data_IF_854361070165
#
_entry.id   IF_854361070165
#
_cell.length_a   1.000
_cell.length_b   1.000
_cell.length_c   1.000
_cell.angle_alpha   90.00
_cell.angle_beta   90.00
_cell.angle_gamma   90.00
#
_symmetry.space_group_name_H-M   'P 1'
#
loop_
_entity.id
_entity.type
_entity.pdbx_description
1 polymer ?
#
# COMPACT_ATOMS: atom_id res chain seq x y z
N UNK A 1 -4.39 -21.45 -14.79
CA UNK A 1 -3.30 -20.90 -14.51
C UNK A 1 -3.27 -20.11 -13.11
N UNK A 2 -2.33 -20.23 -12.86
CA UNK A 2 -2.18 -18.96 -11.61
C UNK A 2 -1.42 -17.68 -11.61
N UNK A 3 -1.56 -16.51 -10.95
CA UNK A 3 -1.11 -15.52 -11.27
C UNK A 3 -0.34 -14.42 -9.71
N UNK A 4 0.57 -14.01 -9.78
CA UNK A 4 1.21 -13.45 -8.96
C UNK A 4 1.79 -11.72 -9.49
N UNK A 5 1.31 -11.12 -9.33
CA UNK A 5 2.42 -9.64 -9.17
C UNK A 5 3.38 -9.70 -8.09
N UNK A 6 4.33 -9.43 -8.46
CA UNK A 6 5.37 -9.01 -7.34
C UNK A 6 5.82 -7.51 -7.44
N UNK A 7 5.63 -7.17 -6.50
CA UNK A 7 5.59 -5.15 -6.40
C UNK A 7 6.47 -5.05 -5.83
N UNK A 8 7.60 -3.94 -6.18
CA UNK A 8 8.71 -3.10 -5.32
C UNK A 8 7.89 -2.34 -5.37
N UNK A 9 7.94 -1.44 -3.77
CA UNK A 9 7.29 -0.13 -3.76
C UNK A 9 8.21 0.77 -4.07
N UNK A 10 8.09 2.29 -4.90
CA UNK A 10 8.41 2.95 -5.19
C UNK A 10 10.10 2.78 -5.54
N UNK A 11 10.31 1.58 -6.41
CA UNK A 11 10.93 1.13 -6.98
C UNK A 11 11.68 1.72 -7.99
N UNK A 12 10.63 2.69 -9.37
CA UNK A 12 11.25 3.22 -10.24
C UNK A 12 11.84 4.09 -9.86
N UNK A 13 12.72 5.63 -10.55
CA UNK A 13 13.40 6.11 -10.24
C UNK A 13 13.95 7.01 -11.44
N UNK A 14 14.20 8.48 -11.44
CA UNK A 14 15.17 9.30 -12.08
C UNK A 14 16.31 8.63 -12.71
N UNK A 15 17.15 9.24 -13.89
CA UNK A 15 18.66 9.16 -14.24
C UNK A 15 19.04 9.89 -13.18
N UNK A 16 20.07 9.57 -13.13
CA UNK A 16 20.71 9.88 -11.45
C UNK A 16 22.60 10.13 -12.00
N UNK A 17 22.96 11.42 -11.88
CA UNK A 17 24.14 12.10 -12.17
C UNK A 17 25.53 11.05 -11.77
N UNK A 18 25.31 10.48 -10.07
CA UNK A 18 26.50 9.75 -9.89
C UNK A 18 26.48 7.93 -10.62
N UNK A 19 25.14 7.71 -11.06
CA UNK A 19 25.24 6.48 -12.28
C UNK A 19 25.35 6.73 -13.82
N UNK A 20 26.06 7.50 -14.07
CA UNK A 20 26.34 8.28 -15.28
C UNK A 20 25.02 8.57 -15.97
N UNK A 21 23.90 8.96 -15.31
CA UNK A 21 22.74 9.47 -16.29
C UNK A 21 21.91 8.34 -16.20
N UNK A 22 22.02 7.33 -15.30
CA UNK A 22 21.11 6.14 -15.37
C UNK A 22 20.43 6.14 -14.48
N UNK A 23 18.69 5.76 -14.48
CA UNK A 23 17.94 4.95 -13.49
C UNK A 23 18.52 4.29 -12.53
N UNK A 24 17.98 3.59 -11.54
CA UNK A 24 18.22 2.68 -10.15
C UNK A 24 18.30 1.35 -11.14
N UNK A 25 16.75 1.52 -11.64
CA UNK A 25 16.59 -0.23 -12.75
C UNK A 25 17.68 -0.45 -13.49
N UNK A 26 18.59 0.66 -14.42
CA UNK A 26 19.07 0.62 -15.49
C UNK A 26 19.92 0.06 -15.11
N UNK A 27 20.88 0.28 -13.33
CA UNK A 27 21.92 0.36 -13.29
C UNK A 27 22.29 -0.82 -12.61
N UNK A 28 20.91 -0.97 -11.44
CA UNK A 28 20.99 -2.11 -10.35
C UNK A 28 21.85 -3.72 -10.89
N UNK A 29 22.24 -4.46 -10.55
CA UNK A 29 22.51 -6.40 -10.65
C UNK A 29 21.14 -6.48 -11.17
N UNK A 30 20.17 -6.89 -11.95
CA UNK A 30 18.99 -7.60 -11.42
C UNK A 30 18.32 -8.57 -12.54
N UNK A 31 19.72 -9.45 -12.75
CA UNK A 31 19.13 -10.96 -14.06
C UNK A 31 17.86 -11.17 -14.22
N UNK A 32 16.98 -11.11 -12.89
CA UNK A 32 16.20 -11.78 -13.38
C UNK A 32 14.92 -11.01 -13.43
N UNK A 33 15.14 -9.90 -13.41
CA UNK A 33 13.76 -8.99 -13.80
C UNK A 33 14.49 -8.53 -15.13
N UNK A 34 15.41 -8.43 -15.71
CA UNK A 34 15.78 -8.27 -17.20
C UNK A 34 15.30 -10.18 -17.56
N UNK A 35 15.56 -10.70 -17.25
CA UNK A 35 14.98 -12.62 -17.73
C UNK A 35 13.85 -12.47 -18.06
N UNK A 36 12.73 -11.72 -16.92
CA UNK A 36 11.50 -11.61 -17.11
C UNK A 36 10.82 -10.64 -18.23
N UNK A 37 11.68 -9.44 -18.68
CA UNK A 37 11.83 -8.22 -19.78
C UNK A 37 11.43 -9.33 -20.78
N UNK A 38 13.43 -10.16 -21.02
CA UNK A 38 13.42 -10.26 -22.37
C UNK A 38 12.89 -11.96 -22.40
N UNK A 39 11.82 -12.73 -21.69
CA UNK A 39 11.45 -13.50 -22.05
C UNK A 39 9.70 -13.11 -22.06
N UNK A 40 9.42 -12.39 -21.69
CA UNK A 40 7.95 -11.72 -21.82
C UNK A 40 7.90 -10.52 -22.51
N UNK A 41 6.66 -10.09 -21.78
CA UNK A 41 6.30 -8.53 -22.66
C UNK A 41 6.05 -7.68 -21.39
N UNK A 42 6.61 -6.54 -22.25
CA UNK A 42 6.82 -5.10 -20.99
C UNK A 42 5.78 -4.42 -22.04
N UNK A 43 5.67 -2.98 -21.06
CA UNK A 43 4.70 -1.93 -20.72
C UNK A 43 5.00 -1.30 -19.94
N UNK A 44 3.89 0.01 -20.17
CA UNK A 44 4.17 1.25 -18.54
C UNK A 44 2.72 1.06 -18.02
N UNK A 45 2.47 1.78 -17.02
CA UNK A 45 1.02 1.29 -16.47
C UNK A 45 0.94 3.19 -15.45
N UNK A 46 0.37 3.72 -15.83
CA UNK A 46 -0.51 4.96 -14.79
C UNK A 46 -1.17 4.29 -13.98
N UNK A 47 -0.46 4.57 -12.69
CA UNK A 47 -1.25 3.90 -11.53
C UNK A 47 -1.57 4.76 -10.62
N UNK A 48 -1.40 6.07 -10.83
CA UNK A 48 -1.65 7.03 -10.30
C UNK A 48 -2.28 8.26 -11.34
N UNK A 49 -4.04 7.95 -10.93
CA UNK A 49 -4.57 8.87 -12.16
C UNK A 49 -4.68 10.30 -11.90
N UNK A 50 -4.64 10.91 -12.93
CA UNK A 50 -5.14 12.51 -12.62
C UNK A 50 -6.20 12.79 -12.09
N UNK A 51 -5.82 14.05 -10.53
CA UNK A 51 -6.89 14.55 -9.43
C UNK A 51 -6.62 13.33 -8.37
N UNK A 52 -5.41 12.80 -8.63
CA UNK A 52 -5.19 11.84 -6.88
C UNK A 52 -3.74 11.99 -6.39
N UNK A 53 -3.44 12.54 -5.51
CA UNK A 53 -2.11 12.70 -4.91
C UNK A 53 -1.23 11.27 -4.79
N UNK A 54 0.48 11.32 -5.06
CA UNK A 54 0.60 9.78 -5.39
C UNK A 54 0.91 9.28 -3.97
N UNK A 55 0.90 8.14 -3.95
CA UNK A 55 0.74 7.19 -2.47
C UNK A 55 0.58 5.52 -3.10
N UNK A 56 1.12 4.95 -2.08
CA UNK A 56 0.92 3.32 -2.04
C UNK A 56 -0.68 3.21 -2.04
N UNK A 57 -1.73 3.72 -1.57
CA UNK A 57 -2.72 3.29 -1.39
C UNK A 57 -3.57 3.55 -2.88
N UNK A 58 -3.12 4.78 -3.39
CA UNK A 58 -3.89 5.17 -4.82
C UNK A 58 -3.24 4.27 -5.60
N UNK A 59 -1.79 4.17 -5.82
CA UNK A 59 -1.58 3.37 -6.95
C UNK A 59 -1.49 1.26 -6.66
N UNK A 60 -1.43 1.08 -5.82
CA UNK A 60 -1.78 -0.01 -5.28
C UNK A 60 -3.33 -0.36 -5.76
N UNK A 61 -4.04 0.23 -5.23
CA UNK A 61 -5.94 0.38 -5.88
C UNK A 61 -6.15 0.26 -7.24
N UNK A 62 -5.02 1.18 -7.91
CA UNK A 62 -5.21 1.55 -9.30
C UNK A 62 -5.06 0.13 -9.89
N UNK A 63 -3.44 -0.72 -9.41
CA UNK A 63 -3.03 -1.70 -10.16
C UNK A 63 -4.12 -3.04 -10.18
N UNK A 64 -5.14 -2.87 -8.94
CA UNK A 64 -5.80 -4.20 -8.62
C UNK A 64 -7.26 -3.70 -9.91
N UNK A 65 -6.78 -2.89 -10.74
CA UNK A 65 -8.65 -2.41 -11.52
C UNK A 65 -9.27 -1.88 -11.07
N UNK A 66 -9.18 -0.75 -9.67
CA UNK A 66 -10.14 -0.02 -9.40
C UNK A 66 -9.95 1.19 -9.87
N UNK A 67 -11.72 1.45 -10.17
CA UNK A 67 -11.73 3.27 -10.30
C UNK A 67 -11.60 3.61 -9.19
N UNK A 68 -10.02 4.49 -8.85
CA UNK A 68 -10.32 5.18 -7.23
C UNK A 68 -11.46 6.37 -7.42
N UNK A 69 -11.75 6.91 -8.52
CA UNK A 69 -13.08 7.91 -8.47
C UNK A 69 -14.31 7.11 -7.52
N UNK A 70 -14.61 5.85 -7.76
CA UNK A 70 -15.65 5.55 -6.99
C UNK A 70 -15.21 4.31 -5.65
N UNK A 71 -14.39 4.22 -5.29
CA UNK A 71 -14.03 3.55 -4.43
C UNK A 71 -12.81 3.88 -3.44
N UNK A 72 -11.85 5.18 -3.36
CA UNK A 72 -11.10 5.60 -2.83
C UNK A 72 -11.85 6.23 -1.50
N UNK A 73 -11.65 6.09 -0.18
CA UNK A 73 -12.80 6.74 0.90
C UNK A 73 -11.39 7.17 1.81
N UNK A 74 -10.01 7.20 1.49
CA UNK A 74 -8.78 7.04 2.69
C UNK A 74 -8.55 6.58 3.30
N UNK A 75 -7.37 6.88 4.19
CA UNK A 75 -6.58 6.37 4.77
C UNK A 75 -7.43 5.09 6.07
N UNK A 76 -8.08 5.77 6.58
CA UNK A 76 -8.74 5.36 7.90
C UNK A 76 -9.70 4.12 8.15
N UNK A 77 -10.37 4.07 6.87
CA UNK A 77 -11.02 2.66 6.57
C UNK A 77 -10.17 1.45 5.69
N UNK A 78 -8.96 1.82 5.44
CA UNK A 78 -7.90 0.91 4.93
C UNK A 78 -6.99 0.21 6.39
N UNK A 79 -6.80 1.49 6.90
CA UNK A 79 -6.41 0.43 8.24
C UNK A 79 -6.96 0.17 9.38
N UNK A 80 -8.30 0.32 8.80
CA UNK A 80 -9.53 -0.20 9.83
C UNK A 80 -9.41 -1.89 9.13
N UNK A 81 -9.46 -1.98 8.22
CA UNK A 81 -9.49 -3.52 7.59
C UNK A 81 -8.24 -4.34 8.32
N UNK A 82 -6.80 -3.47 7.98
CA UNK A 82 -5.76 -3.96 8.30
C UNK A 82 -6.00 -4.96 9.74
N UNK A 83 -6.04 -4.44 10.42
CA UNK A 83 -6.12 -4.51 11.55
C UNK A 83 -7.59 -5.22 12.20
N UNK A 84 -8.99 -5.68 11.06
CA UNK A 84 -9.78 -6.85 11.34
C UNK A 84 -10.65 -6.14 11.88
N UNK A 85 -11.00 -4.62 11.93
CA UNK A 85 -12.06 -3.82 11.77
C UNK A 85 -12.76 -4.25 11.15
N UNK A 86 -14.27 -4.79 10.77
CA UNK A 86 -15.03 -4.76 10.41
C UNK A 86 -15.78 -3.65 10.58
N UNK A 87 -15.85 -2.58 8.98
CA UNK A 87 -17.09 -1.24 9.31
C UNK A 87 -18.12 -1.74 9.02
N UNK A 88 -18.94 -0.50 10.12
CA UNK A 88 -20.68 -0.85 9.53
C UNK A 88 -20.51 0.31 8.56
N UNK A 89 -21.89 0.36 7.94
CA UNK A 89 -22.43 0.93 6.67
C UNK A 89 -22.39 2.39 7.43
N UNK A 90 -22.94 2.73 8.54
CA UNK A 90 -22.75 3.91 9.48
C UNK A 90 -21.33 4.14 9.92
N UNK A 91 -20.49 3.92 9.93
CA UNK A 91 -19.23 4.08 10.65
C UNK A 91 -18.40 5.31 9.42
N UNK A 92 -17.61 6.19 10.20
CA UNK A 92 -16.86 6.92 9.81
C UNK A 92 -14.96 6.65 9.89
N UNK A 93 -14.26 6.19 9.61
CA UNK A 93 -13.04 5.43 10.19
C UNK A 93 -12.06 6.78 10.07
N UNK A 94 -11.51 7.18 10.81
CA UNK A 94 -10.34 8.15 10.74
C UNK A 94 -8.71 7.22 11.03
N UNK A 95 -7.42 7.92 10.31
CA UNK A 95 -6.36 7.16 11.35
C UNK A 95 -6.27 8.51 12.18
N UNK A 96 -5.96 7.86 13.54
CA UNK A 96 -5.70 8.79 14.80
C UNK A 96 -4.39 8.88 15.41
N UNK A 97 -3.49 9.87 14.68
CA UNK A 97 -1.95 9.69 15.78
C UNK A 97 -2.45 9.92 16.84
N UNK A 98 -1.32 9.72 17.98
CA UNK A 98 -1.05 10.37 19.25
C UNK A 98 0.40 11.15 18.66
N UNK A 99 0.12 12.52 18.87
CA UNK A 99 1.43 13.68 18.34
C UNK A 99 1.93 14.41 19.89
N UNK A 100 3.06 15.09 19.60
CA UNK A 100 3.60 16.06 20.93
C UNK A 100 3.03 17.46 20.22
N UNK A 101 2.63 18.09 21.17
CA UNK A 101 2.40 19.44 20.77
C UNK A 101 3.28 20.06 22.14
N UNK A 102 3.99 21.35 21.34
CA UNK A 102 4.74 22.39 22.67
C UNK A 102 4.49 23.46 22.01
N UNK A 103 4.64 24.45 23.18
CA UNK A 103 4.60 26.19 22.79
C UNK A 103 3.27 26.48 21.55
N UNK A 104 2.26 25.51 21.54
CA UNK A 104 1.00 25.68 20.71
C UNK A 104 1.35 25.33 19.23
N UNK A 105 2.51 24.65 18.91
CA UNK A 105 2.77 24.03 17.63
C UNK A 105 2.99 22.45 17.94
N UNK A 106 2.91 21.59 16.84
CA UNK A 106 3.14 20.44 16.39
C UNK A 106 4.88 20.49 16.51
N UNK A 107 5.31 19.58 17.63
CA UNK A 107 6.47 19.20 18.11
C UNK A 107 7.07 17.80 16.98
N UNK A 108 6.19 17.10 16.98
CA UNK A 108 6.36 15.93 16.39
C UNK A 108 4.83 15.12 15.76
N UNK A 109 4.93 14.54 15.02
CA UNK A 109 3.73 13.75 14.57
C UNK A 109 3.86 12.40 15.47
N UNK A 110 4.69 11.75 15.93
CA UNK A 110 5.11 10.49 16.60
C UNK A 110 4.64 10.39 18.13
N UNK A 111 3.87 11.75 18.29
CA UNK A 111 4.42 11.34 20.44
C UNK A 111 5.46 11.02 20.77
N UNK A 112 6.42 11.46 20.13
CA UNK A 112 7.75 11.41 21.06
C UNK A 112 8.68 9.75 21.08
N UNK A 113 8.79 9.18 19.67
CA UNK A 113 8.73 7.84 19.82
C UNK A 113 8.08 6.68 20.70
N UNK A 114 6.79 6.84 20.40
CA UNK A 114 6.39 6.04 20.77
C UNK A 114 6.19 4.57 20.50
N UNK A 115 6.25 3.79 21.75
CA UNK A 115 6.48 2.21 21.72
C UNK A 115 5.00 1.59 21.25
N UNK A 116 4.66 0.54 21.12
CA UNK A 116 3.31 0.22 20.21
C UNK A 116 3.07 -0.24 21.96
N UNK A 117 3.07 -0.42 22.47
CA UNK A 117 2.24 -0.96 24.05
C UNK A 117 2.30 0.43 24.69
N UNK A 118 3.17 1.62 24.85
CA UNK A 118 2.54 2.72 25.43
C UNK A 118 1.51 3.79 24.35
N UNK A 119 1.77 3.54 23.41
CA UNK A 119 -0.05 3.72 22.33
C UNK A 119 -0.68 3.30 23.19
N UNK A 120 -0.57 1.95 22.93
CA UNK A 120 -1.61 0.70 23.30
C UNK A 120 -2.35 1.42 24.51
N UNK A 121 -2.02 1.40 25.51
CA UNK A 121 -2.08 2.28 26.92
C UNK A 121 -2.89 3.36 26.56
N UNK A 122 -2.72 4.43 26.20
CA UNK A 122 -2.76 5.58 26.19
C UNK A 122 -4.16 5.89 25.40
N UNK A 123 -4.51 4.88 24.12
CA UNK A 123 -5.36 4.70 23.45
C UNK A 123 -6.98 4.15 24.22
N UNK A 124 -6.20 3.02 24.76
CA UNK A 124 -7.45 2.44 25.56
C UNK A 124 -7.54 3.49 26.79
N UNK A 125 -7.08 3.73 27.49
CA UNK A 125 -7.39 5.25 28.26
C UNK A 125 -8.52 6.26 27.65
N UNK A 126 -7.90 6.62 26.59
CA UNK A 126 -9.10 7.59 25.64
C UNK A 126 -10.26 7.17 25.41
N UNK A 127 -10.21 5.70 25.02
CA UNK A 127 -11.30 4.71 24.79
C UNK A 127 -12.57 4.66 25.94
N UNK A 128 -11.80 4.68 27.36
CA UNK A 128 -12.56 4.46 28.40
C UNK A 128 -12.90 5.88 29.09
N UNK A 129 -12.53 7.09 28.87
CA UNK A 129 -12.86 8.31 29.12
C UNK A 129 -13.60 8.93 27.83
N UNK A 130 -13.48 8.86 26.79
CA UNK A 130 -14.10 9.22 25.53
C UNK A 130 -15.34 8.72 24.87
N UNK A 131 -14.90 7.38 24.90
CA UNK A 131 -15.48 6.34 23.81
C UNK A 131 -16.79 5.97 24.65
N UNK A 132 -17.81 5.84 23.62
CA UNK A 132 -19.33 5.42 23.78
C UNK A 132 -20.19 4.35 22.36
N UNK A 133 -21.08 4.45 22.89
CA UNK A 133 -21.70 3.81 21.63
C UNK A 133 -21.29 3.87 19.87
N UNK A 134 -20.80 5.70 20.09
CA UNK A 134 -20.88 6.44 19.01
C UNK A 134 -19.68 6.41 18.44
N UNK A 135 -18.31 6.27 19.39
CA UNK A 135 -17.16 7.14 19.25
C UNK A 135 -16.17 6.07 19.75
N UNK A 136 -15.55 5.49 19.21
CA UNK A 136 -14.20 4.53 19.86
C UNK A 136 -13.05 4.95 19.13
N UNK A 137 -12.15 4.15 19.77
CA UNK A 137 -10.77 4.71 19.68
C UNK A 137 -10.27 3.23 19.76
N UNK A 138 -9.67 2.70 18.29
CA UNK A 138 -9.01 1.14 18.40
C UNK A 138 -7.65 1.17 17.90
N UNK A 139 -6.70 0.73 18.62
CA UNK A 139 -5.34 0.60 19.27
C UNK A 139 -4.95 0.14 18.06
N UNK A 140 -3.65 0.30 17.56
CA UNK A 140 -2.74 0.17 16.18
C UNK A 140 -1.02 -0.14 16.55
N UNK A 141 -0.26 0.34 15.73
CA UNK A 141 1.05 0.60 16.18
C UNK A 141 1.33 1.62 16.48
N UNK A 142 1.75 1.82 17.62
CA UNK A 142 3.35 3.00 18.12
C UNK A 142 2.02 3.91 17.94
N UNK A 143 2.31 4.96 17.35
CA UNK A 143 1.55 6.54 17.11
C UNK A 143 0.61 6.49 16.43
N UNK A 144 0.37 5.60 15.97
CA UNK A 144 -0.83 5.18 14.63
C UNK A 144 -1.51 4.04 14.84
N UNK A 145 -3.10 4.81 15.70
CA UNK A 145 -4.31 4.02 15.53
C UNK A 145 -5.58 5.08 15.06
N UNK A 146 -6.64 4.08 15.21
CA UNK A 146 -8.32 4.68 14.52
C UNK A 146 -9.11 5.29 15.58
N UNK A 147 -9.37 6.43 14.96
CA UNK A 147 -10.90 7.22 15.67
C UNK A 147 -12.21 6.46 14.92
N UNK A 148 -13.03 5.45 15.30
CA UNK A 148 -14.25 5.72 14.45
C UNK A 148 -15.39 6.06 14.90
N UNK A 149 -16.10 6.88 14.21
CA UNK A 149 -17.54 7.82 14.80
C UNK A 149 -18.55 7.28 14.23
N UNK A 150 -19.77 6.97 14.75
CA UNK A 150 -20.77 6.77 13.77
C UNK A 150 -21.81 7.74 13.40
N UNK A 151 -22.13 7.64 12.23
CA UNK A 151 -22.74 8.88 11.45
C UNK A 151 -21.49 10.09 11.35
N UNK A 152 -20.54 10.08 11.51
CA UNK A 152 -19.76 10.60 10.87
C UNK A 152 -19.72 11.00 9.32
N UNK A 153 -19.46 12.50 9.11
CA UNK A 153 -19.23 13.16 7.21
C UNK A 153 -18.18 12.87 7.50
N UNK A 154 -17.74 12.38 5.70
CA UNK A 154 -16.36 12.89 5.13
C UNK A 154 -15.67 14.20 4.38
N UNK A 155 -16.80 14.71 4.29
CA UNK A 155 -16.51 16.35 3.78
C UNK A 155 -15.77 17.30 4.91
N UNK A 156 -15.31 16.60 5.28
CA UNK A 156 -14.28 17.47 6.69
C UNK A 156 -12.73 17.78 5.80
N UNK A 157 -12.15 19.14 6.06
CA UNK A 157 -10.46 18.75 5.56
C UNK A 157 -9.57 18.50 7.19
N UNK A 158 -8.99 17.99 6.78
CA UNK A 158 -8.14 17.42 7.68
C UNK A 158 -6.16 17.78 7.40
N UNK A 159 -5.27 17.85 8.48
CA UNK A 159 -4.29 18.28 7.71
C UNK A 159 -3.69 17.13 8.46
N UNK A 160 -3.02 16.63 7.82
CA UNK A 160 -1.64 15.51 8.33
C UNK A 160 -0.61 16.03 8.90
N UNK A 161 -0.39 15.69 10.49
CA UNK A 161 0.60 16.24 10.97
C UNK A 161 1.79 16.54 10.95
N UNK A 162 2.35 14.95 9.78
CA UNK A 162 3.38 15.13 9.76
C UNK A 162 3.89 15.94 8.10
N UNK A 163 3.30 16.73 7.60
CA UNK A 163 3.26 17.67 6.81
C UNK A 163 3.28 19.22 7.41
N UNK A 164 2.85 19.37 9.00
CA UNK A 164 2.79 20.77 9.58
C UNK A 164 3.81 20.84 10.82
N UNK A 165 5.31 20.52 10.46
CA UNK A 165 6.20 20.00 11.81
C UNK A 165 6.45 21.64 11.73
N UNK A 166 6.26 21.92 13.54
CA UNK A 166 6.70 23.02 13.91
C UNK A 166 5.72 24.39 13.45
N UNK A 167 4.52 23.87 13.47
CA UNK A 167 3.37 24.62 12.42
C UNK A 167 2.09 25.01 13.70
N UNK A 168 1.76 26.52 14.05
CA UNK A 168 0.85 26.57 15.17
C UNK A 168 -0.47 25.27 14.54
N UNK A 169 -1.10 24.42 15.49
CA UNK A 169 -1.86 23.54 15.97
C UNK A 169 -3.55 23.82 15.63
N UNK A 170 -3.81 25.51 16.41
CA UNK A 170 -5.15 25.61 16.23
C UNK A 170 -5.57 26.06 14.58
N UNK A 171 -4.75 26.65 14.05
CA UNK A 171 -5.33 26.62 12.67
C UNK A 171 -5.72 25.42 11.70
N UNK A 172 -4.74 24.74 12.40
CA UNK A 172 -4.94 23.13 11.31
C UNK A 172 -6.27 22.32 12.13
N UNK A 173 -6.76 22.85 12.98
CA UNK A 173 -7.84 21.85 13.39
C UNK A 173 -8.84 22.00 12.31
N UNK A 174 -9.79 20.75 12.28
CA UNK A 174 -10.47 20.11 11.38
C UNK A 174 -11.82 21.16 11.10
N UNK A 175 -11.82 20.95 9.59
CA UNK A 175 -12.88 22.09 9.15
C UNK A 175 -13.67 21.34 8.20
N UNK A 176 -15.22 21.59 7.78
CA UNK A 176 -15.80 21.52 6.87
C UNK A 176 -15.32 21.86 5.52
N UNK A 177 -15.55 20.53 4.64
CA UNK A 177 -15.15 21.51 2.90
C UNK A 177 -16.20 22.80 2.68
N UNK A 178 -15.67 23.31 2.00
CA UNK A 178 -15.93 24.44 1.52
C UNK A 178 -17.17 24.17 0.82
N UNK A 179 -18.80 25.05 1.28
CA UNK A 179 -20.16 24.72 1.12
C UNK A 179 -20.93 23.46 1.73
N UNK A 180 -20.30 22.84 2.42
CA UNK A 180 -21.04 21.55 3.06
C UNK A 180 -21.01 21.93 4.66
N UNK A 181 -20.69 22.95 5.18
CA UNK A 181 -20.94 22.86 6.45
C UNK A 181 -22.21 22.63 7.44
N UNK A 182 -23.34 22.84 6.53
CA UNK A 182 -24.71 22.69 6.65
C UNK A 182 -25.13 21.70 6.22
N UNK A 183 -24.25 20.80 5.42
CA UNK A 183 -24.52 19.81 4.56
C UNK A 183 -24.71 18.44 5.26
N UNK A 184 -25.76 17.50 5.12
CA UNK A 184 -25.16 15.98 5.44
C UNK A 184 -25.35 14.93 4.18
N UNK A 185 -24.57 14.11 4.75
CA UNK A 185 -24.40 12.69 3.57
C UNK A 185 -25.37 11.88 3.90
N UNK A 186 -26.60 11.57 3.12
CA UNK A 186 -27.47 11.04 3.51
C UNK A 186 -28.26 11.39 5.01
N UNK A 187 -28.14 10.36 5.45
CA UNK A 187 -28.42 9.91 7.18
C UNK A 187 -27.76 10.94 8.54
N UNK A 188 -26.48 11.05 7.50
CA UNK A 188 -25.20 11.26 8.55
C UNK A 188 -25.26 12.90 9.16
N UNK A 189 -24.37 13.00 10.51
CA UNK A 189 -23.87 14.29 11.12
C UNK A 189 -23.77 15.71 9.82
N UNK A 190 -24.16 16.64 10.00
CA UNK A 190 -23.60 17.53 9.21
C UNK A 190 -21.77 17.64 8.92
N UNK A 191 -21.06 17.82 8.04
CA UNK A 191 -19.61 17.90 8.24
C UNK A 191 -18.98 18.86 9.30
N UNK A 192 -20.07 20.27 9.79
CA UNK A 192 -19.78 21.27 11.16
C UNK A 192 -19.73 20.43 12.14
N UNK A 193 -21.27 19.58 12.33
CA UNK A 193 -21.26 18.54 13.68
C UNK A 193 -20.12 17.86 13.82
N UNK A 194 -19.40 17.13 12.43
CA UNK A 194 -18.60 16.04 12.34
C UNK A 194 -17.37 16.64 12.82
N UNK A 195 -17.10 18.01 12.19
CA UNK A 195 -15.78 18.95 12.65
C UNK A 195 -16.03 19.04 14.12
N UNK A 196 -16.66 19.62 14.38
CA UNK A 196 -17.01 20.19 15.96
C UNK A 196 -16.72 19.13 17.48
N UNK A 197 -16.78 17.75 16.44
CA UNK A 197 -17.22 16.43 17.41
C UNK A 197 -15.71 16.15 17.55
N UNK A 198 -14.87 16.51 16.49
CA UNK A 198 -13.47 16.28 16.51
C UNK A 198 -12.51 17.08 17.14
N UNK A 199 -12.83 18.24 16.78
CA UNK A 199 -12.28 19.46 17.92
C UNK A 199 -12.19 19.07 19.33
N UNK A 200 -13.37 19.00 19.24
CA UNK A 200 -13.77 18.69 20.64
C UNK A 200 -12.87 17.14 21.53
N UNK A 201 -12.94 16.52 21.20
CA UNK A 201 -12.36 15.22 21.03
C UNK A 201 -10.69 15.38 21.16
N UNK A 202 -10.44 16.13 20.33
CA UNK A 202 -8.90 16.57 20.35
C UNK A 202 -8.52 17.56 21.77
N UNK A 203 -9.53 18.84 21.73
CA UNK A 203 -9.16 19.06 23.11
C UNK A 203 -9.51 18.47 24.39
N UNK A 204 -10.09 17.74 24.40
CA UNK A 204 -10.11 16.55 25.54
C UNK A 204 -9.35 16.23 26.15
N UNK A 205 -8.24 15.33 24.60
CA UNK A 205 -7.71 14.35 24.94
C UNK A 205 -6.40 15.19 25.26
N UNK A 206 -6.11 16.34 24.95
CA UNK A 206 -5.02 16.85 25.21
C UNK A 206 -5.18 17.22 27.45
N UNK A 207 -6.07 17.53 27.76
CA UNK A 207 -6.38 17.52 29.35
C UNK A 207 -5.90 16.48 29.86
N UNK A 208 -6.78 14.76 29.29
CA UNK A 208 -6.34 13.82 29.92
C UNK A 208 -5.32 13.43 29.80
N UNK A 209 -4.41 13.57 28.23
CA UNK A 209 -2.79 12.94 27.88
C UNK A 209 -2.18 13.93 28.89
N UNK A 210 -2.06 14.77 29.00
CA UNK A 210 -1.63 15.86 29.92
C UNK A 210 -0.97 15.64 31.73
N UNK A 211 -2.68 14.80 32.25
CA UNK A 211 -2.69 14.23 33.71
C UNK A 211 -2.28 12.87 34.15
N UNK A 212 -1.85 12.45 32.43
CA UNK A 212 -1.78 10.95 32.30
C UNK A 212 -0.46 10.42 33.28
N UNK A 213 -0.39 9.16 33.69
CA UNK A 213 0.99 9.31 34.76
C UNK A 213 2.23 9.21 33.97
N UNK A 214 1.94 8.10 32.60
CA UNK A 214 3.26 8.07 31.25
C UNK A 214 3.91 9.58 30.91
N UNK A 215 2.46 10.63 30.65
CA UNK A 215 3.32 11.61 30.18
C UNK A 215 4.30 12.52 31.38
N UNK A 216 3.40 12.89 32.48
CA UNK A 216 4.25 12.80 34.00
C UNK A 216 5.03 12.44 33.89
N UNK A 217 5.89 11.45 34.05
CA UNK A 217 6.62 10.69 34.18
C UNK A 217 7.90 11.53 32.96
N UNK A 218 7.21 11.34 31.84
CA UNK A 218 8.35 11.73 30.63
C UNK A 218 8.70 13.14 30.55
N UNK A 219 7.48 13.90 30.93
CA UNK A 219 8.35 15.31 31.20
C UNK A 219 9.18 15.67 32.58
N UNK A 220 8.93 14.89 33.68
CA UNK A 220 9.72 15.03 34.87
C UNK A 220 10.96 14.57 34.37
N UNK A 221 11.42 13.31 33.01
CA UNK A 221 12.46 12.69 32.49
C UNK A 221 13.11 14.33 31.33
N UNK A 222 12.30 14.78 31.03
CA UNK A 222 12.78 16.33 29.81
C UNK A 222 12.45 15.42 28.41
N UNK A 223 11.63 14.71 28.50
CA UNK A 223 11.24 13.82 27.38
C UNK A 223 10.03 14.26 26.30
N UNK A 224 10.11 14.14 25.34
CA UNK A 224 8.78 14.43 24.18
C UNK A 224 7.46 13.63 24.73
N UNK A 225 6.37 14.22 25.14
CA UNK A 225 5.15 14.03 26.02
C UNK A 225 4.39 13.47 24.94
N UNK A 226 3.25 12.57 24.68
CA UNK A 226 2.27 11.93 23.91
C UNK A 226 0.99 12.43 24.24
N UNK A 227 0.72 13.98 23.93
CA UNK A 227 -0.07 14.78 24.54
C UNK A 227 -1.35 14.84 24.17
N UNK A 228 -1.54 14.67 23.03
CA UNK A 228 -2.93 15.19 21.98
C UNK A 228 -3.06 13.68 20.81
N UNK A 229 -4.49 13.90 20.15
CA UNK A 229 -4.73 12.90 19.56
C UNK A 229 -4.64 13.67 18.28
N UNK A 230 -4.24 13.10 17.31
CA UNK A 230 -4.41 13.91 16.04
C UNK A 230 -5.29 13.04 14.53
N UNK A 231 -7.00 13.02 14.56
CA UNK A 231 -7.17 12.50 13.38
C UNK A 231 -7.21 13.40 12.50
N UNK A 232 -6.97 12.10 10.92
CA UNK A 232 -6.87 12.34 9.42
C UNK A 232 -7.49 11.45 9.34
N UNK A 233 -7.41 12.32 7.83
CA UNK A 233 -7.98 11.15 6.34
C UNK A 233 -8.89 10.02 6.78
N UNK A 234 -9.80 10.88 6.87
CA UNK A 234 -11.12 9.95 6.98
C UNK A 234 -11.98 9.22 5.88
N UNK A 235 -12.98 8.55 6.16
CA UNK A 235 -13.68 7.61 4.95
C UNK A 235 -14.61 7.05 5.34
N UNK A 236 -15.67 6.16 4.62
CA UNK A 236 -16.59 5.57 4.86
C UNK A 236 -16.05 4.08 4.18
N UNK A 237 -17.14 3.20 4.57
CA UNK A 237 -16.39 1.64 4.12
C UNK A 237 -16.24 1.84 2.55
N UNK A 238 -15.40 1.51 1.83
CA UNK A 238 -14.79 1.59 0.49
C UNK A 238 -15.98 0.57 -0.52
N UNK A 239 -16.66 0.83 -1.02
CA UNK A 239 -17.84 0.19 -2.28
C UNK A 239 -16.67 -0.49 -3.13
N UNK A 240 -15.89 -1.32 -2.63
CA UNK A 240 -15.31 -2.33 -3.59
C UNK A 240 -15.84 -3.67 -3.62
N UNK A 241 -16.07 -4.04 -5.06
CA UNK A 241 -16.17 -5.52 -5.17
C UNK A 241 -14.95 -6.09 -5.45
N UNK A 242 -15.16 -7.27 -4.43
CA UNK A 242 -14.19 -8.44 -4.63
C UNK A 242 -13.42 -8.79 -6.10
N UNK A 243 -12.21 -9.08 -5.72
CA UNK A 243 -11.70 -9.28 -7.16
C UNK A 243 -11.82 -10.92 -8.11
N UNK A 244 -12.21 -11.69 -7.18
CA UNK A 244 -13.37 -12.77 -7.64
C UNK A 244 -15.23 -12.34 -8.43
N UNK A 245 -15.38 -11.23 -8.03
CA UNK A 245 -16.75 -10.34 -8.06
C UNK A 245 -16.51 -9.41 -9.93
N UNK A 246 -15.20 -8.97 -9.57
CA UNK A 246 -14.66 -7.99 -11.16
C UNK A 246 -14.25 -8.96 -12.50
N UNK A 247 -13.41 -10.17 -11.96
CA UNK A 247 -12.63 -11.34 -12.57
C UNK A 247 -13.03 -12.59 -12.34
N UNK A 248 -13.69 -13.31 -12.91
CA UNK A 248 -14.03 -14.64 -12.93
C UNK A 248 -13.02 -15.30 -12.82
N UNK A 249 -11.47 -15.13 -13.54
CA UNK A 249 -10.48 -16.13 -13.88
C UNK A 249 -9.97 -16.26 -12.23
N UNK A 250 -10.19 -15.43 -11.47
CA UNK A 250 -9.62 -15.46 -9.67
C UNK A 250 -10.65 -15.43 -8.93
N UNK A 251 -10.58 -16.96 -8.35
CA UNK A 251 -11.35 -17.08 -7.29
C UNK A 251 -11.46 -17.41 -6.03
N UNK A 252 -9.84 -17.48 -5.83
CA UNK A 252 -9.31 -16.92 -4.34
C UNK A 252 -7.94 -16.52 -4.44
N UNK A 253 -7.59 -15.57 -3.81
CA UNK A 253 -6.29 -15.36 -3.79
C UNK A 253 -5.73 -14.37 -2.25
N UNK A 254 -4.39 -14.32 -1.69
CA UNK A 254 -3.79 -13.74 -0.99
C UNK A 254 -3.47 -12.31 -1.36
N UNK A 255 -2.98 -11.61 -0.43
CA UNK A 255 -1.92 -10.44 -0.41
C UNK A 255 -0.97 -11.03 0.87
N UNK A 256 0.42 -10.45 0.59
CA UNK A 256 1.74 -10.79 1.36
C UNK A 256 2.24 -9.66 1.52
N UNK A 257 2.16 -8.71 2.75
CA UNK A 257 2.68 -7.05 2.69
C UNK A 257 3.00 -7.00 4.26
N UNK A 258 3.62 -6.09 4.73
CA UNK A 258 4.36 -5.59 6.00
C UNK A 258 3.26 -3.98 6.33
N UNK A 259 3.21 -3.25 5.59
CA UNK A 259 2.09 -2.58 5.09
C UNK A 259 0.83 -2.60 5.35
N UNK A 260 0.21 -2.16 6.33
CA UNK A 260 -1.27 -2.22 6.49
C UNK A 260 -2.62 -1.85 5.41
N UNK A 261 -1.73 -0.66 4.87
CA UNK A 261 -2.67 0.17 3.83
C UNK A 261 -2.93 -1.00 2.66
N UNK A 262 -1.44 -1.57 2.25
CA UNK A 262 -1.87 -3.23 1.30
C UNK A 262 -2.64 -3.92 2.11
N UNK A 263 -2.41 -3.95 3.36
CA UNK A 263 -3.50 -4.85 3.75
C UNK A 263 -5.06 -5.25 3.53
N UNK A 264 -4.92 -3.98 3.70
CA UNK A 264 -6.33 -3.32 3.90
C UNK A 264 -7.41 -3.23 2.56
N UNK A 265 -6.03 -2.68 1.45
CA UNK A 265 -6.83 -2.94 -0.06
C UNK A 265 -7.05 -3.94 -0.63
N UNK A 266 -6.11 -5.04 0.06
CA UNK A 266 -6.68 -6.88 0.23
C UNK A 266 -7.24 -7.39 0.37
N UNK A 267 -7.63 -7.09 2.01
CA UNK A 267 -8.78 -7.25 2.49
C UNK A 267 -10.42 -6.92 1.87
N UNK A 268 -10.50 -5.53 1.75
CA UNK A 268 -11.57 -5.25 0.42
C UNK A 268 -11.50 -5.74 -0.63
N UNK A 269 -10.72 -6.37 -1.29
CA UNK A 269 -10.39 -6.82 -2.69
C UNK A 269 -10.95 -8.73 -2.08
N UNK A 270 -11.07 -8.80 -1.62
CA UNK A 270 -11.42 -10.44 -1.04
C UNK A 270 -10.29 -10.60 -1.10
N UNK A 271 -9.17 -10.61 -0.80
CA UNK A 271 -7.77 -11.70 -1.01
C UNK A 271 -7.75 -11.82 0.95
N UNK A 272 -7.37 -13.07 0.93
CA UNK A 272 -6.59 -13.10 2.22
C UNK A 272 -5.04 -12.40 3.00
N UNK A 273 -5.16 -12.52 3.82
CA UNK A 273 -3.87 -11.64 4.31
C UNK A 273 -3.03 -12.75 4.65
N UNK A 274 -1.97 -13.27 4.76
CA UNK A 274 -0.42 -13.75 4.61
C UNK A 274 0.23 -13.26 5.90
N UNK A 275 0.08 -12.94 6.86
CA UNK A 275 1.66 -12.54 7.66
C UNK A 275 2.73 -13.35 7.84
N UNK A 276 4.18 -12.77 7.28
CA UNK A 276 5.01 -13.68 7.39
C UNK A 276 5.87 -13.04 8.65
N UNK A 277 6.62 -14.03 9.32
CA UNK A 277 7.00 -13.59 10.27
C UNK A 277 8.56 -12.73 10.06
N UNK A 278 9.00 -11.54 10.71
CA UNK A 278 10.27 -10.65 9.92
C UNK A 278 9.67 -9.96 8.97
N UNK A 279 8.69 -9.98 8.71
CA UNK A 279 7.97 -9.42 7.36
C UNK A 279 8.28 -7.50 7.77
N UNK A 280 8.90 -6.71 7.36
CA UNK A 280 8.78 -5.12 8.15
C UNK A 280 8.81 -4.38 6.77
N UNK A 281 8.53 -3.50 6.94
CA UNK A 281 8.55 -2.14 5.30
C UNK A 281 9.94 -1.75 5.09
N UNK A 282 11.19 -2.32 5.85
CA UNK A 282 12.65 -1.88 5.92
C UNK A 282 13.66 -2.57 4.87
N UNK A 283 14.76 -2.86 4.77
CA UNK A 283 15.38 -3.02 4.31
C UNK A 283 16.06 -4.87 4.73
N UNK A 284 15.75 -4.46 5.31
CA UNK A 284 15.86 -6.19 6.43
C UNK A 284 14.86 -6.30 6.71
N UNK A 285 13.76 -6.55 5.68
CA UNK A 285 12.22 -7.39 5.51
C UNK A 285 12.99 -9.09 5.39
N UNK A 286 11.69 -9.84 5.91
CA UNK A 286 12.28 -11.57 5.44
C UNK A 286 11.52 -11.52 4.14
N UNK A 287 12.61 -11.16 3.31
CA UNK A 287 12.38 -11.79 1.59
C UNK A 287 11.80 -12.85 1.53
N UNK A 288 13.06 -14.10 2.10
CA UNK A 288 12.64 -15.55 2.06
C UNK A 288 11.28 -16.18 2.58
N UNK A 289 10.32 -15.50 3.92
CA UNK A 289 9.38 -15.87 4.25
C UNK A 289 8.33 -15.44 3.57
N UNK A 290 8.46 -14.24 2.76
CA UNK A 290 7.49 -13.86 1.78
C UNK A 290 7.31 -14.54 0.48
N UNK A 291 8.81 -15.24 0.00
CA UNK A 291 9.12 -16.05 -1.42
C UNK A 291 8.30 -17.16 -0.73
N UNK A 292 8.71 -17.58 0.31
CA UNK A 292 8.25 -19.36 0.82
C UNK A 292 6.81 -18.98 0.42
N UNK A 293 6.21 -17.91 1.52
CA UNK A 293 4.65 -17.61 1.29
C UNK A 293 3.91 -17.50 -0.09
N UNK A 294 4.25 -16.52 -0.79
CA UNK A 294 4.29 -16.43 -2.07
C UNK A 294 4.01 -17.77 -2.69
N UNK A 295 4.92 -18.67 -3.10
CA UNK A 295 5.12 -19.98 -3.56
C UNK A 295 3.68 -21.01 -2.92
N UNK A 296 4.12 -20.87 -1.31
CA UNK A 296 2.65 -22.52 -0.95
C UNK A 296 1.46 -21.37 -0.93
N UNK A 297 0.79 -20.11 -1.05
CA UNK A 297 -0.08 -19.26 -1.39
C UNK A 297 -0.69 -19.88 -3.15
N UNK A 298 0.50 -19.78 -3.68
CA UNK A 298 0.15 -20.50 -5.52
C UNK A 298 -0.48 -21.43 -5.21
N UNK A 299 0.18 -22.31 -4.60
CA UNK A 299 -0.35 -23.92 -4.67
C UNK A 299 -1.68 -24.08 -4.54
N UNK A 300 -2.57 -23.27 -4.08
CA UNK A 300 -4.09 -23.59 -3.61
C UNK A 300 -4.87 -22.27 -3.90
N UNK A 301 -4.55 -21.09 -4.29
CA UNK A 301 -4.85 -19.85 -4.40
C UNK A 301 -5.00 -19.63 -6.32
N UNK A 302 -5.61 -18.87 -6.42
CA UNK A 302 -5.37 -18.57 -8.06
C UNK A 302 -4.73 -16.90 -8.49
N UNK A 303 -4.54 -16.24 -7.23
CA UNK A 303 -3.47 -14.73 -7.66
C UNK A 303 -2.91 -14.88 -5.96
N UNK A 304 -1.73 -14.43 -6.36
CA UNK A 304 -1.08 -13.43 -5.12
C UNK A 304 -1.01 -12.03 -5.41
N UNK A 305 -0.74 -11.31 -4.44
CA UNK A 305 -0.38 -9.72 -4.41
C UNK A 305 0.77 -10.12 -3.43
N UNK A 306 2.09 -9.54 -4.09
CA UNK A 306 3.59 -10.22 -3.15
C UNK A 306 4.11 -8.50 -3.15
N UNK A 307 4.06 -7.64 -1.95
CA UNK A 307 3.89 -6.49 -1.91
C UNK A 307 5.64 -6.46 -0.93
N UNK A 308 6.68 -5.73 -1.49
CA UNK A 308 7.84 -5.20 -0.62
C UNK A 308 8.01 -3.70 -0.85
N UNK A 309 8.12 -2.81 0.59
CA UNK A 309 8.08 -1.54 0.88
C UNK A 309 9.46 -0.92 0.74
N UNK A 310 10.71 -1.76 0.82
CA UNK A 310 12.24 -1.71 1.20
C UNK A 310 12.53 -0.61 0.39
N UNK A 311 12.23 -0.51 -1.06
CA UNK A 311 12.76 0.80 -2.09
C UNK A 311 12.60 2.10 -1.97
N UNK A 312 10.98 2.14 -1.20
CA UNK A 312 10.29 3.25 -1.26
C UNK A 312 11.05 4.13 0.17
N UNK A 313 10.93 3.58 1.35
CA UNK A 313 11.80 3.93 2.37
C UNK A 313 13.21 4.46 2.06
N UNK A 314 13.41 3.66 1.26
CA UNK A 314 15.45 4.29 1.21
C UNK A 314 15.34 5.34 0.05
N UNK A 315 14.36 5.54 -1.17
CA UNK A 315 13.79 6.62 -1.83
C UNK A 315 13.48 7.86 -0.73
N UNK A 316 12.52 7.82 -0.19
CA UNK A 316 12.37 8.55 0.97
C UNK A 316 13.78 9.50 1.86
N UNK A 317 14.45 8.79 2.33
CA UNK A 317 15.43 8.50 3.03
C UNK A 317 16.77 9.37 2.16
N UNK A 318 16.77 9.02 0.55
CA UNK A 318 17.38 9.83 -0.34
C UNK A 318 18.81 8.63 -0.32
N UNK A 319 18.52 7.37 0.21
CA UNK A 319 19.29 7.01 0.21
C UNK A 319 19.79 6.03 -0.72
N UNK A 320 20.88 6.39 -2.00
CA UNK A 320 21.22 5.69 -3.51
C UNK A 320 21.60 4.07 -2.63
N UNK A 321 22.64 4.20 -2.30
CA UNK A 321 23.05 2.37 -2.05
C UNK A 321 22.08 2.06 -1.57
N UNK A 322 21.40 2.18 -0.67
CA UNK A 322 20.66 1.37 0.28
C UNK A 322 19.24 0.66 -0.76
N UNK A 323 18.76 2.49 -1.59
CA UNK A 323 17.77 1.89 -2.61
C UNK A 323 18.34 0.38 -3.81
N UNK A 324 19.44 1.08 -4.53
CA UNK A 324 20.52 -0.12 -5.47
C UNK A 324 20.10 -1.11 -4.65
N UNK A 325 20.28 -1.73 -2.97
CA UNK A 325 20.61 -2.89 -2.59
C UNK A 325 19.14 -3.62 -2.23
N UNK A 326 18.29 -2.94 -1.99
CA UNK A 326 16.82 -3.43 -1.72
C UNK A 326 16.31 -3.78 -3.24
N UNK A 327 16.75 -3.61 -4.25
CA UNK A 327 16.28 -3.39 -5.77
C UNK A 327 16.27 -5.04 -5.97
N UNK A 328 18.09 -5.18 -5.75
CA UNK A 328 19.02 -6.06 -6.01
C UNK A 328 18.58 -7.64 -5.01
N UNK A 329 18.09 -6.99 -3.54
CA UNK A 329 17.51 -7.68 -3.40
C UNK A 329 16.46 -8.96 -3.22
N UNK A 330 15.12 -7.84 -4.09
CA UNK A 330 14.24 -8.05 -4.68
C UNK A 330 14.48 -9.16 -5.91
N UNK A 331 15.72 -8.76 -6.30
CA UNK A 331 15.65 -9.62 -7.85
C UNK A 331 16.18 -10.76 -7.46
N UNK A 332 17.11 -10.80 -6.68
CA UNK A 332 17.76 -12.76 -6.19
C UNK A 332 16.87 -12.99 -5.42
N UNK A 333 16.67 -12.60 -4.66
CA UNK A 333 15.67 -13.09 -3.02
C UNK A 333 14.35 -13.60 -3.15
N UNK A 334 13.70 -12.73 -4.28
CA UNK A 334 12.25 -12.98 -4.15
C UNK A 334 12.06 -13.51 -6.01
N UNK A 335 12.17 -12.34 -6.52
CA UNK A 335 12.05 -12.66 -8.10
C UNK A 335 12.44 -13.65 -8.94
N UNK A 336 13.72 -13.85 -8.63
CA UNK A 336 14.75 -15.34 -8.96
C UNK A 336 14.06 -16.62 -8.68
N UNK A 337 13.73 -17.04 -7.08
CA UNK A 337 13.28 -17.74 -6.55
C UNK A 337 11.99 -18.01 -6.80
N UNK A 338 11.13 -17.25 -7.47
CA UNK A 338 9.83 -17.58 -7.53
C UNK A 338 9.48 -17.76 -9.65
N UNK A 339 10.51 -17.26 -10.09
CA UNK A 339 10.93 -17.87 -11.27
C UNK A 339 11.03 -18.96 -11.14
N UNK A 340 12.47 -19.50 -10.68
CA UNK A 340 12.73 -20.77 -10.79
C UNK A 340 12.19 -21.59 -10.19
N UNK A 341 11.42 -21.52 -9.38
CA UNK A 341 9.89 -22.51 -8.93
C UNK A 341 9.17 -23.03 -9.76
N UNK A 342 8.44 -21.31 -10.27
CA UNK A 342 6.91 -21.80 -11.26
C UNK A 342 7.36 -22.32 -12.25
N UNK A 343 8.57 -22.01 -13.05
CA UNK A 343 8.61 -22.44 -14.20
C UNK A 343 8.87 -23.81 -14.49
N UNK A 344 9.24 -24.67 -13.44
CA UNK A 344 9.18 -26.01 -13.84
C UNK A 344 7.54 -26.91 -13.12
N UNK A 345 6.47 -25.58 -12.63
CA UNK A 345 5.61 -26.73 -12.56
C UNK A 345 4.49 -27.16 -14.09
N UNK A 346 3.57 -27.86 -13.48
CA UNK A 346 2.92 -28.31 -14.86
C UNK A 346 1.55 -27.55 -14.80
N UNK A 347 0.96 -26.75 -13.90
CA UNK A 347 0.11 -25.81 -13.71
C UNK A 347 0.93 -24.40 -14.55
N UNK A 348 0.48 -23.69 -15.31
CA UNK A 348 1.52 -23.22 -15.70
C UNK A 348 1.08 -21.44 -14.84
N UNK A 349 2.07 -20.85 -14.44
CA UNK A 349 2.25 -19.52 -13.26
C UNK A 349 2.51 -17.82 -14.49
N UNK A 350 1.50 -17.26 -14.36
CA UNK A 350 1.88 -15.80 -15.13
C UNK A 350 2.09 -14.80 -14.59
N UNK A 351 3.75 -14.37 -13.81
CA UNK A 351 4.23 -13.45 -13.11
C UNK A 351 3.92 -12.09 -13.72
N UNK A 352 3.79 -11.06 -12.96
CA UNK A 352 4.00 -9.45 -13.37
C UNK A 352 4.78 -8.85 -12.47
N UNK A 353 5.74 -8.16 -12.93
CA UNK A 353 6.65 -7.32 -11.87
C UNK A 353 6.57 -6.03 -12.17
N UNK A 354 5.99 -5.26 -11.31
CA UNK A 354 6.45 -3.49 -11.41
C UNK A 354 6.33 -2.84 -10.08
N UNK A 355 6.82 -1.53 -10.14
CA UNK A 355 6.74 -0.83 -8.79
C UNK A 355 5.28 -0.39 -8.87
N UNK A 356 4.96 0.46 -8.04
CA UNK A 356 3.60 1.02 -8.35
C UNK A 356 3.81 2.25 -8.21
N UNK A 357 4.65 3.26 -8.05
CA UNK A 357 5.15 4.64 -7.94
C UNK A 357 6.58 4.75 -8.42
N UNK A 358 7.31 5.80 -8.75
CA UNK A 358 8.36 6.76 -8.31
C UNK A 358 8.31 7.15 -7.05
N UNK A 359 10.00 6.98 -6.23
CA UNK A 359 10.03 7.34 -5.49
C UNK A 359 11.67 8.02 -5.65
N UNK A 360 11.90 9.06 -6.22
CA UNK A 360 12.90 9.27 -6.65
C UNK A 360 14.08 9.79 -5.33
N UNK A 361 15.41 9.17 -4.99
CA UNK A 361 16.31 9.53 -3.84
C UNK A 361 16.86 10.85 -3.95
N UNK A 362 16.57 11.35 -5.29
CA UNK A 362 17.30 12.70 -5.28
C UNK A 362 15.94 13.94 -4.42
N UNK A 363 14.89 13.82 -5.14
CA UNK A 363 13.48 13.97 -4.57
C UNK A 363 12.54 13.51 -3.23
N UNK A 364 12.60 12.50 -2.97
CA UNK A 364 12.33 11.97 -1.72
C UNK A 364 11.09 12.66 -1.33
N UNK A 365 10.04 11.76 -2.40
CA UNK A 365 8.91 11.69 -2.52
C UNK A 365 8.38 10.92 -3.34
N UNK A 366 6.74 10.55 -3.64
CA UNK A 366 6.25 10.08 -4.35
C UNK A 366 5.74 10.80 -6.14
N UNK A 367 6.00 10.24 -6.86
CA UNK A 367 5.58 10.77 -8.31
C UNK A 367 4.45 9.98 -9.03
N UNK A 368 3.70 10.65 -9.69
CA UNK A 368 2.61 10.17 -10.67
C UNK A 368 2.97 9.90 -12.00
N UNK A 369 4.44 9.68 -12.22
CA UNK A 369 4.79 9.39 -13.58
C UNK A 369 4.49 7.80 -13.78
N UNK A 370 3.97 7.42 -15.02
CA UNK A 370 3.95 6.14 -15.33
C UNK A 370 5.36 4.71 -15.11
N UNK A 371 4.70 4.00 -15.01
CA UNK A 371 5.99 2.83 -14.09
C UNK A 371 5.94 1.89 -15.24
N UNK A 372 6.91 1.33 -15.39
CA UNK A 372 7.21 0.17 -15.71
C UNK A 372 6.54 -1.23 -15.68
N UNK A 373 6.44 -2.40 -16.26
CA UNK A 373 5.90 -3.07 -16.18
C UNK A 373 6.33 -4.41 -16.82
N UNK A 374 6.76 -5.74 -15.72
CA UNK A 374 6.55 -6.80 -17.39
C UNK A 374 5.89 -8.32 -17.07
N UNK A 375 5.28 -8.67 -17.86
CA UNK A 375 4.47 -10.13 -18.06
C UNK A 375 5.27 -10.99 -18.75
N UNK A 376 5.25 -11.70 -17.50
CA UNK A 376 6.07 -13.45 -18.28
C UNK A 376 4.95 -14.54 -17.39
N UNK A 377 5.02 -15.73 -18.37
CA UNK A 377 4.42 -17.20 -18.46
C UNK A 377 5.05 -17.83 -19.74
N UNK A 378 5.51 -19.13 -18.89
CA UNK A 378 5.89 -20.22 -19.64
C UNK A 378 5.66 -20.42 -21.31
N UNK A 379 5.66 -20.05 -22.06
CA UNK A 379 5.67 -19.83 -23.86
C UNK A 379 4.91 -18.75 -23.88
N UNK A 380 4.99 -17.83 -23.48
CA UNK A 380 4.84 -16.03 -23.64
C UNK A 380 5.61 -15.70 -25.29
N UNK A 381 5.11 -15.52 -26.10
CA UNK A 381 6.05 -14.45 -27.29
C UNK A 381 6.71 -13.81 -26.81
N UNK A 382 7.97 -13.42 -26.70
CA UNK A 382 8.97 -12.10 -25.97
C UNK A 382 8.31 -11.29 -26.89
N UNK A 383 8.53 -9.51 -26.59
CA UNK A 383 8.33 -8.75 -26.99
C UNK A 383 10.05 -8.54 -27.56
N UNK A 384 9.96 -7.21 -27.74
CA UNK A 384 11.72 -6.64 -28.32
C UNK A 384 12.67 -6.04 -26.88
N UNK A 385 11.91 -5.81 -25.60
CA UNK A 385 12.70 -5.38 -24.31
C UNK A 385 13.26 -6.56 -24.02
N UNK A 386 14.86 -6.28 -23.73
CA UNK A 386 16.09 -6.56 -23.20
C UNK A 386 16.30 -6.65 -22.11
N UNK A 387 15.87 -5.18 -21.49
CA UNK A 387 16.13 -5.02 -19.80
C UNK A 387 14.95 -4.39 -19.29
N UNK A 388 14.69 -4.42 -17.75
CA UNK A 388 14.13 -4.98 -17.28
C UNK A 388 13.75 -2.73 -16.72
N UNK A 389 13.57 -1.71 -16.80
CA UNK A 389 13.44 -0.30 -16.75
C UNK A 389 12.65 0.69 -17.19
N UNK A 390 12.83 1.73 -16.80
CA UNK A 390 11.70 3.13 -17.37
C UNK A 390 11.87 3.26 -18.81
N UNK A 391 12.94 3.35 -19.18
CA UNK A 391 13.36 3.48 -20.54
C UNK A 391 13.31 2.70 -21.20
N UNK A 392 14.00 0.96 -21.16
CA UNK A 392 13.07 0.09 -21.86
C UNK A 392 11.89 -0.13 -22.14
N UNK A 393 11.24 -0.20 -21.06
CA UNK A 393 9.90 -0.95 -21.18
C UNK A 393 8.72 0.39 -21.89
N UNK A 394 9.58 1.34 -22.06
CA UNK A 394 8.81 2.20 -23.36
C UNK A 394 8.03 1.70 -24.65
N UNK A 395 9.52 0.68 -24.99
CA UNK A 395 9.24 0.05 -26.43
C UNK A 395 7.91 -1.17 -26.37
N UNK A 396 7.75 -1.44 -25.12
CA UNK A 396 7.59 -2.77 -24.66
C UNK A 396 5.91 -3.46 -25.46
N UNK A 397 5.33 -4.09 -25.94
CA UNK A 397 4.14 -4.06 -26.61
C UNK A 397 2.94 -4.24 -25.82
N UNK A 398 2.67 -4.21 -24.76
CA UNK A 398 1.81 -3.48 -24.05
C UNK A 398 1.74 -1.91 -24.42
N UNK A 399 2.42 -1.10 -24.49
CA UNK A 399 2.32 0.06 -24.35
C UNK A 399 2.10 0.88 -23.11
N UNK A 400 1.39 1.78 -23.12
CA UNK A 400 0.89 2.63 -21.98
C UNK A 400 -0.57 1.94 -21.68
N UNK A 401 -0.65 1.32 -20.40
CA UNK A 401 -2.14 1.07 -19.84
C UNK A 401 -2.79 1.53 -18.94
N UNK A 402 -3.81 1.48 -18.59
CA UNK A 402 -4.34 2.39 -17.08
C UNK A 402 -5.47 1.59 -16.51
N UNK A 403 -5.70 1.56 -15.08
CA UNK A 403 -6.77 0.80 -14.68
C UNK A 403 -6.82 -0.42 -14.85
N UNK A 404 -8.22 -0.76 -15.30
CA UNK A 404 -8.26 -2.47 -15.60
C UNK A 404 -7.57 -2.49 -16.35
N UNK A 405 -7.12 -1.76 -17.33
CA UNK A 405 -6.36 -2.79 -18.62
C UNK A 405 -4.86 -3.46 -18.28
N UNK A 406 -4.02 -2.96 -17.22
CA UNK A 406 -3.64 -4.14 -17.03
C UNK A 406 -4.26 -5.26 -16.39
N UNK A 407 -4.48 -5.62 -15.80
CA UNK A 407 -5.19 -6.57 -15.18
C UNK A 407 -5.87 -7.06 -16.09
N UNK A 408 -6.49 -7.00 -17.16
CA UNK A 408 -7.33 -7.75 -18.36
C UNK A 408 -5.89 -8.32 -19.10
N UNK A 409 -5.11 -7.79 -19.38
CA UNK A 409 -3.80 -7.85 -20.54
C UNK A 409 -2.80 -9.67 -18.95
N UNK A 410 -3.06 -9.20 -18.10
CA UNK A 410 -2.41 -10.33 -17.14
C UNK A 410 -3.31 -11.28 -17.19
N UNK A 411 -4.71 -11.21 -16.76
CA UNK A 411 -5.22 -11.95 -16.77
C UNK A 411 -5.79 -12.49 -18.07
N UNK A 412 -5.70 -12.46 -19.15
CA UNK A 412 -6.35 -13.11 -20.28
C UNK A 412 -5.99 -14.39 -20.30
N UNK A 413 -6.58 -15.00 -20.97
CA UNK A 413 -6.55 -16.75 -21.06
C UNK A 413 -5.29 -16.86 -21.94
N UNK A 414 -4.41 -17.67 -21.92
CA UNK A 414 -3.16 -17.43 -23.00
C UNK A 414 -3.87 -19.08 -23.15
N UNK A 415 -3.59 -18.96 -24.56
CA UNK A 415 -3.98 -20.14 -25.12
C UNK A 415 -2.63 -21.28 -25.17
N UNK A 416 -3.40 -22.66 -24.38
CA UNK A 416 -2.95 -23.54 -24.04
C UNK A 416 -1.69 -24.32 -25.01
N UNK A 417 -0.51 -24.17 -24.67
CA UNK A 417 0.25 -24.35 -25.64
C UNK A 417 0.10 -25.90 -26.39
N UNK A 418 -0.40 -26.08 -27.49
CA UNK A 418 -0.89 -27.43 -28.33
C UNK A 418 0.14 -28.56 -27.56
N UNK A 419 -0.55 -29.46 -26.75
CA UNK A 419 0.02 -31.16 -26.52
C UNK A 419 0.54 -30.90 -27.87
N UNK A 420 1.54 -31.56 -28.25
CA UNK A 420 1.95 -31.90 -29.37
C UNK A 420 1.31 -33.27 -29.55
N UNK A 421 0.62 -33.48 -30.24
CA UNK A 421 -0.40 -34.60 -30.80
C UNK A 421 1.33 -35.53 -31.38
N UNK A 422 1.35 -36.31 -29.94
CA UNK A 422 1.99 -37.77 -30.35
C UNK A 422 1.37 -37.85 -31.69
N UNK A 423 2.76 -38.12 -32.78
CA UNK A 423 2.72 -38.90 -33.87
C UNK A 423 2.17 -40.87 -33.83
N UNK A 424 1.28 -40.76 -34.73
CA UNK A 424 1.33 -42.31 -34.36
C UNK A 424 2.41 -42.88 -35.12
N UNK A 425 2.91 -44.09 -34.38
CA UNK A 425 3.78 -44.94 -34.68
C UNK A 425 3.68 -45.57 -36.33
N UNK A 426 4.38 -45.80 -36.88
CA UNK A 426 3.82 -46.39 -38.84
C UNK A 426 4.19 -47.70 -38.52
N UNK A 427 4.27 -48.52 -37.11
CA UNK A 427 4.48 -49.76 -37.25
C UNK A 427 3.17 -50.56 -36.41
N UNK A 428 2.47 -51.14 -37.42
CA UNK A 428 1.39 -52.09 -37.25
C UNK A 428 0.81 -52.97 -38.43
N UNK A 429 1.45 -53.69 -38.77
CA UNK A 429 2.13 -54.47 -40.05
C UNK A 429 1.86 -56.05 -39.30
N UNK A 430 0.40 -56.98 -39.71
CA UNK A 430 0.92 -58.11 -40.19
C UNK A 430 -0.24 -58.64 -38.69
#
# INVERSE_FOLDING_TARGET
MKHIIILGDGMADHAVARLGGKTLLQYAHTPYMDLLAREGRCGRMVTVPEGFHPGSEVANTAILGYDLNKVYEGRGPLEAASIGYEMQPDDFAMRCNIITLADGRIKNHHGGHLKTEDGDTLIKYLDDKLGNENIKFITGIQYRHLLIIKNGNKHIECAPPHDHPNEEWQPLLVKPEEGWADKKDGDRMTAQETADLINDLILKSQKLLAEHPFNREREAQGKDTANSIWPWSGGYRPSMQTLPEMFPQIKSGDVISAVDLIRGIGHYAGLKNIIVEGATGLADTNYEGKTAAALEALRHDDFVFLHVEASDEAGHDGDLDLKLKTIENLDHRMVGPIYEEVKTWDEPVCIALMPDHPTPVEIRTHLSEPVPFAIWYKGIEPDSVQQYDEVSCVNGSFGLLKLQEFMRAFLKPHPRAAQSAASPSPYGGE
#
